data_IF_250746954325
#
_entry.id   IF_250746954325
#
_cell.length_a   1.000
_cell.length_b   1.000
_cell.length_c   1.000
_cell.angle_alpha   90.00
_cell.angle_beta   90.00
_cell.angle_gamma   90.00
#
_symmetry.space_group_name_H-M   'P 1'
#
loop_
_entity.id
_entity.type
_entity.pdbx_description
1 polymer ?
#
# COMPACT_ATOMS: atom_id res chain seq x y z
N UNK A 1 12.99 16.91 -21.79
CA UNK A 1 12.22 16.86 -20.99
C UNK A 1 11.97 16.88 -19.76
N UNK A 2 11.68 17.65 -18.70
CA UNK A 2 12.30 16.61 -17.46
C UNK A 2 11.57 15.62 -17.12
N UNK A 3 12.56 14.14 -16.26
CA UNK A 3 12.54 12.86 -16.23
C UNK A 3 11.29 13.20 -14.92
N UNK A 4 10.46 12.66 -15.20
CA UNK A 4 9.38 11.37 -14.17
C UNK A 4 10.01 11.11 -12.80
N UNK A 5 9.57 11.83 -12.06
CA UNK A 5 10.21 11.36 -10.68
C UNK A 5 9.38 10.29 -10.49
N UNK A 6 10.41 9.13 -9.75
CA UNK A 6 10.13 7.75 -8.88
C UNK A 6 9.49 8.51 -7.72
N UNK A 7 8.33 7.79 -7.17
CA UNK A 7 8.12 7.83 -5.74
C UNK A 7 8.77 7.74 -4.79
N UNK A 8 10.08 7.04 -4.54
CA UNK A 8 10.58 6.81 -3.66
C UNK A 8 11.73 8.42 -3.89
N UNK A 9 12.26 8.92 -5.29
CA UNK A 9 12.59 10.36 -5.21
C UNK A 9 11.88 11.52 -4.39
N UNK A 10 10.37 11.65 -4.72
CA UNK A 10 9.26 12.13 -4.03
C UNK A 10 9.57 12.14 -2.52
N UNK A 11 9.62 11.31 -2.06
CA UNK A 11 9.34 11.13 -0.50
C UNK A 11 10.83 11.79 -0.53
N UNK A 12 11.89 11.53 -0.89
CA UNK A 12 13.59 11.83 -0.01
C UNK A 12 14.04 13.30 -0.79
N UNK A 13 13.17 13.46 -1.65
CA UNK A 13 13.76 14.78 -2.48
C UNK A 13 15.03 14.41 -3.48
N UNK A 14 15.01 14.83 -3.99
CA UNK A 14 16.24 14.44 -5.52
C UNK A 14 17.54 14.71 -4.82
N UNK A 15 18.10 13.91 -3.45
CA UNK A 15 19.16 12.93 -3.01
C UNK A 15 19.60 12.38 -3.88
N UNK A 16 20.89 12.39 -4.12
CA UNK A 16 21.84 11.35 -5.73
C UNK A 16 22.24 9.95 -4.90
N UNK A 17 21.71 9.80 -3.29
CA UNK A 17 21.97 8.34 -2.53
C UNK A 17 21.56 7.15 -3.66
N UNK A 18 22.89 6.64 -4.06
CA UNK A 18 22.56 4.81 -4.67
C UNK A 18 21.33 4.56 -4.26
N UNK A 19 20.62 4.06 -5.43
CA UNK A 19 19.03 3.44 -5.00
C UNK A 19 18.81 2.39 -4.64
N UNK A 20 19.55 1.34 -4.11
CA UNK A 20 19.44 0.19 -3.98
C UNK A 20 19.00 0.14 -2.34
N UNK A 21 19.67 0.12 -0.98
CA UNK A 21 19.15 0.33 0.04
C UNK A 21 18.33 0.99 0.40
N UNK A 22 17.38 2.45 -0.59
CA UNK A 22 16.52 2.49 0.28
C UNK A 22 15.43 2.46 -0.40
N UNK A 23 15.49 1.97 -1.81
CA UNK A 23 13.95 1.33 -2.44
C UNK A 23 13.85 -0.27 -1.31
N UNK A 24 15.02 -0.96 -1.00
CA UNK A 24 14.59 -2.14 -0.18
C UNK A 24 14.19 -1.60 0.85
N UNK A 25 14.50 -0.53 1.67
CA UNK A 25 13.74 -0.43 3.28
C UNK A 25 12.62 0.08 3.12
N UNK A 26 12.01 0.60 1.70
CA UNK A 26 11.20 1.15 1.40
C UNK A 26 9.93 0.42 1.32
N UNK A 27 10.13 -0.57 0.16
CA UNK A 27 9.75 -1.86 -0.30
C UNK A 27 9.39 -2.96 0.85
N UNK A 28 10.61 -2.93 1.65
CA UNK A 28 10.35 -3.26 3.32
C UNK A 28 9.56 -2.66 3.93
N UNK A 29 9.57 -1.74 4.22
CA UNK A 29 8.54 -0.87 4.47
C UNK A 29 6.91 -1.59 4.89
N UNK A 30 6.89 -1.31 3.20
CA UNK A 30 5.57 -1.77 2.56
C UNK A 30 5.16 -2.89 2.18
N UNK A 31 6.26 -4.10 2.51
CA UNK A 31 6.09 -5.38 2.84
C UNK A 31 5.36 -5.44 4.16
N UNK A 32 6.22 -4.96 4.91
CA UNK A 32 6.08 -5.09 6.67
C UNK A 32 4.58 -4.66 6.88
N UNK A 33 4.05 -3.20 6.18
CA UNK A 33 3.02 -3.24 6.50
C UNK A 33 1.91 -3.86 5.93
N UNK A 34 1.82 -4.69 3.91
CA UNK A 34 1.45 -5.36 3.89
C UNK A 34 1.32 -6.94 4.30
N UNK A 35 1.81 -7.46 5.05
CA UNK A 35 2.07 -8.41 5.86
C UNK A 35 1.45 -8.33 7.38
N UNK A 36 2.12 -7.41 8.13
CA UNK A 36 1.53 -6.66 9.51
C UNK A 36 0.06 -6.21 9.73
N UNK A 37 -0.65 -5.70 8.99
CA UNK A 37 -1.69 -5.20 8.75
C UNK A 37 -2.81 -6.23 8.82
N UNK A 38 -2.71 -7.51 8.06
CA UNK A 38 -3.36 -8.20 7.72
C UNK A 38 -3.44 -9.31 9.28
N UNK A 39 -2.50 -9.04 9.22
CA UNK A 39 -2.06 -10.27 10.59
C UNK A 39 -2.93 -9.24 11.67
N UNK A 40 -3.07 -8.15 11.96
CA UNK A 40 -3.51 -7.67 12.95
C UNK A 40 -5.42 -7.61 12.56
N UNK A 41 -5.87 -8.10 11.72
CA UNK A 41 -7.35 -7.79 11.81
C UNK A 41 -7.19 -9.37 12.27
N UNK A 42 -6.83 -10.31 11.84
CA UNK A 42 -6.64 -11.90 12.82
C UNK A 42 -6.71 -11.76 14.19
N UNK A 43 -5.81 -10.52 15.00
CA UNK A 43 -6.18 -10.21 16.56
C UNK A 43 -7.65 -9.80 16.87
N UNK A 44 -8.18 -10.03 16.79
CA UNK A 44 -9.51 -8.97 16.62
C UNK A 44 -10.09 -8.21 17.75
N UNK A 45 -9.30 -8.32 18.82
CA UNK A 45 -9.53 -8.47 20.48
C UNK A 45 -9.42 -7.76 21.15
N UNK A 46 -8.11 -6.84 20.30
CA UNK A 46 -6.95 -5.82 21.00
C UNK A 46 -7.61 -4.06 20.82
N UNK A 47 -8.10 -3.58 21.30
CA UNK A 47 -8.40 -1.96 20.69
C UNK A 47 -7.30 -1.50 20.85
N UNK A 48 -6.46 -1.28 20.82
CA UNK A 48 -4.94 -0.71 20.69
C UNK A 48 -4.18 -0.93 19.21
N UNK A 49 -4.15 -2.38 18.69
CA UNK A 49 -3.97 -2.50 17.81
C UNK A 49 -5.05 -2.12 16.39
N UNK A 50 -6.48 -2.18 16.55
CA UNK A 50 -7.18 -1.95 15.84
C UNK A 50 -6.81 -0.44 15.01
N UNK A 51 -6.45 0.12 16.23
CA UNK A 51 -6.31 1.98 16.50
C UNK A 51 -5.28 1.84 15.66
N UNK A 52 -3.99 1.14 15.66
CA UNK A 52 -2.93 1.81 15.09
C UNK A 52 -3.07 1.52 13.90
N UNK A 53 -3.79 0.09 13.57
CA UNK A 53 -4.08 -0.38 12.12
C UNK A 53 -4.72 0.52 11.27
N UNK A 54 -5.62 1.11 11.45
CA UNK A 54 -6.35 2.26 11.41
C UNK A 54 -5.55 3.29 10.93
N UNK A 55 -4.91 3.62 11.78
CA UNK A 55 -4.15 4.84 11.34
C UNK A 55 -3.09 4.90 10.49
N UNK A 56 -2.42 3.81 10.70
CA UNK A 56 -1.15 3.23 9.89
C UNK A 56 -1.89 3.13 8.17
N UNK A 57 -2.65 2.39 8.25
CA UNK A 57 -3.60 2.45 6.50
C UNK A 57 -3.84 4.01 6.24
N UNK A 58 -4.19 4.38 7.07
CA UNK A 58 -4.53 6.00 6.80
C UNK A 58 -3.70 7.33 6.08
N UNK A 59 -2.57 6.66 7.42
CA UNK A 59 -1.05 7.82 6.57
C UNK A 59 -0.95 7.09 5.34
N UNK A 60 -0.91 5.78 5.08
CA UNK A 60 -0.36 4.91 3.73
C UNK A 60 -1.27 5.32 2.72
N UNK A 61 -2.64 5.32 2.84
CA UNK A 61 -3.83 6.15 1.52
C UNK A 61 -2.81 7.59 1.71
N UNK A 62 -3.10 8.36 2.69
CA UNK A 62 -2.79 9.86 2.56
C UNK A 62 -1.50 10.11 1.57
N UNK A 63 -0.42 8.97 2.11
CA UNK A 63 1.28 9.41 1.16
C UNK A 63 0.91 8.98 -0.24
N UNK A 64 -0.04 7.63 -0.55
CA UNK A 64 -0.46 7.48 -1.82
C UNK A 64 -0.90 8.44 -2.99
N UNK A 65 -1.80 9.20 -1.87
CA UNK A 65 -2.55 10.14 -2.93
C UNK A 65 -1.96 11.75 -3.31
N UNK A 66 -1.42 11.87 -2.22
CA UNK A 66 -0.13 12.87 -2.32
C UNK A 66 0.71 12.85 -3.37
N UNK A 67 0.66 11.50 -3.68
CA UNK A 67 2.05 11.19 -4.79
C UNK A 67 1.12 11.10 -5.75
N UNK A 68 -0.20 10.74 -6.07
CA UNK A 68 -0.89 10.72 -7.00
C UNK A 68 -1.11 12.05 -8.16
N UNK A 69 -1.75 12.62 -7.07
CA UNK A 69 -2.10 13.98 -7.32
C UNK A 69 -0.31 14.79 -8.05
N UNK A 70 0.59 14.69 -7.49
CA UNK A 70 1.85 15.51 -7.88
C UNK A 70 2.89 14.30 -9.32
N UNK A 71 2.45 13.49 -9.18
CA UNK A 71 2.92 12.66 -10.49
C UNK A 71 1.95 12.60 -11.78
N UNK A 72 0.89 12.75 -11.23
CA UNK A 72 -0.09 12.83 -12.19
C UNK A 72 -0.47 11.15 -12.63
N UNK A 73 -1.06 10.33 -11.83
CA UNK A 73 -1.23 8.86 -11.84
C UNK A 73 -2.24 8.97 -11.41
N UNK A 74 -3.76 9.35 -11.91
CA UNK A 74 -5.38 9.68 -11.29
C UNK A 74 -5.65 7.79 -11.02
N UNK A 75 -5.18 7.39 -11.65
CA UNK A 75 -4.94 5.98 -11.02
C UNK A 75 -5.47 5.15 -9.85
N UNK A 76 -4.49 6.15 -8.83
CA UNK A 76 -4.09 5.76 -7.28
C UNK A 76 -4.85 6.39 -6.56
N UNK A 77 -5.77 7.86 -6.79
CA UNK A 77 -6.73 8.48 -6.24
C UNK A 77 -7.65 7.92 -5.95
N UNK A 78 -8.27 6.31 -6.06
CA UNK A 78 -8.66 5.53 -5.26
C UNK A 78 -8.39 5.04 -3.69
N UNK A 79 -7.48 5.95 -3.54
CA UNK A 79 -6.72 6.18 -1.86
C UNK A 79 -7.69 6.93 -1.32
N UNK A 80 -8.49 7.45 -1.58
CA UNK A 80 -9.18 8.79 -0.94
C UNK A 80 -10.59 7.87 -0.56
N UNK A 81 -11.04 7.05 -0.79
CA UNK A 81 -12.04 5.84 -0.68
C UNK A 81 -11.18 5.11 0.78
N UNK A 82 -10.49 4.51 0.59
CA UNK A 82 -8.99 4.19 1.77
C UNK A 82 -9.31 4.53 2.80
N UNK A 83 -9.00 6.09 2.46
CA UNK A 83 -8.37 6.86 3.70
C UNK A 83 -9.49 7.37 4.60
N UNK A 84 -10.79 7.70 4.18
CA UNK A 84 -12.37 7.93 4.28
C UNK A 84 -12.55 7.08 5.13
N UNK A 85 -12.28 5.69 4.30
CA UNK A 85 -12.96 3.90 5.10
C UNK A 85 -12.14 3.94 6.47
N UNK A 86 -11.13 4.28 6.72
CA UNK A 86 -9.86 4.22 7.58
C UNK A 86 -10.69 5.06 8.90
N UNK A 87 -10.35 6.22 8.33
CA UNK A 87 -11.28 7.49 9.61
C UNK A 87 -12.70 7.05 9.76
N UNK A 88 -13.63 6.52 8.98
CA UNK A 88 -14.79 5.54 9.35
C UNK A 88 -14.95 4.55 10.37
N UNK A 89 -13.69 4.33 10.43
CA UNK A 89 -13.61 2.95 11.44
C UNK A 89 -13.42 3.52 12.95
N UNK A 90 -13.48 4.74 13.03
CA UNK A 90 -13.08 5.50 14.14
C UNK A 90 -14.49 5.64 14.93
N UNK A 91 -15.51 6.45 13.83
CA UNK A 91 -17.10 6.42 14.25
C UNK A 91 -18.35 5.96 14.18
N UNK A 92 -17.76 4.52 13.72
CA UNK A 92 -19.32 3.60 13.32
C UNK A 92 -19.13 2.14 14.49
N UNK A 93 -20.24 1.50 14.70
CA UNK A 93 -20.13 0.62 15.36
C UNK A 93 -18.75 -0.57 14.94
N UNK A 94 -18.75 -1.54 15.86
CA UNK A 94 -17.89 -2.40 15.44
C UNK A 94 -17.62 -2.98 14.42
N UNK A 95 -18.82 -4.03 14.19
CA UNK A 95 -18.60 -4.76 13.09
C UNK A 95 -19.04 -3.82 11.63
N UNK A 96 -19.17 -2.60 11.47
CA UNK A 96 -19.29 -2.05 10.42
C UNK A 96 -18.11 -1.40 10.12
N UNK A 97 -17.61 -0.94 11.48
CA UNK A 97 -16.06 -0.58 11.04
C UNK A 97 -15.14 -1.44 10.42
N UNK A 98 -15.44 -2.55 11.46
CA UNK A 98 -14.46 -3.77 10.68
C UNK A 98 -14.32 -3.82 9.09
N UNK A 99 -15.83 -3.93 8.89
CA UNK A 99 -15.46 -3.38 7.36
C UNK A 99 -15.21 -2.76 6.66
N UNK A 100 -15.14 -1.80 7.08
CA UNK A 100 -14.54 -0.44 6.75
C UNK A 100 -13.02 -0.29 6.38
N UNK A 101 -12.59 -0.85 7.81
CA UNK A 101 -10.97 -1.47 7.78
C UNK A 101 -10.57 -2.32 6.84
N UNK A 102 -11.40 -3.34 6.68
CA UNK A 102 -10.42 -4.06 5.51
C UNK A 102 -11.12 -4.10 3.74
N UNK A 103 -11.91 -3.03 3.79
CA UNK A 103 -12.00 -2.46 2.63
C UNK A 103 -10.73 -1.83 2.35
N UNK A 104 -10.40 -0.72 2.87
CA UNK A 104 -9.48 0.14 3.22
C UNK A 104 -8.35 -1.36 2.80
N UNK A 105 -7.34 -1.30 3.82
CA UNK A 105 -6.68 -2.75 3.58
C UNK A 105 -6.50 -3.20 2.06
N UNK A 106 -7.23 -3.58 1.52
CA UNK A 106 -7.52 -4.17 0.43
C UNK A 106 -6.86 -2.94 -0.90
N UNK A 107 -7.82 -1.81 -0.85
CA UNK A 107 -7.55 -0.50 -1.47
C UNK A 107 -6.02 -0.05 -1.62
N UNK A 108 -5.74 0.00 -0.69
CA UNK A 108 -4.66 0.37 -0.11
C UNK A 108 -3.08 -1.03 -0.58
N UNK A 109 -3.26 -2.19 -0.40
CA UNK A 109 -2.73 -3.02 -0.48
C UNK A 109 -2.53 -3.10 -2.19
N UNK A 110 -3.55 -2.84 -2.87
CA UNK A 110 -4.01 -3.31 -4.08
C UNK A 110 -2.97 -1.85 -5.14
N UNK A 111 -3.43 -1.09 -4.39
CA UNK A 111 -2.79 0.15 -5.03
C UNK A 111 -0.97 0.12 -4.69
N UNK A 112 -0.48 -0.27 -3.54
CA UNK A 112 0.94 -0.42 -2.89
C UNK A 112 1.72 -1.37 -4.03
N UNK A 113 0.73 -2.31 -4.62
CA UNK A 113 1.21 -3.74 -5.65
C UNK A 113 1.41 -2.85 -6.99
N UNK A 114 0.68 -2.09 -7.39
CA UNK A 114 0.96 -1.40 -8.61
C UNK A 114 2.02 -0.58 -8.98
N UNK A 115 2.00 0.45 -7.61
CA UNK A 115 3.27 1.27 -7.02
C UNK A 115 4.49 0.76 -7.27
N UNK A 116 4.57 -0.12 -6.15
CA UNK A 116 6.12 -1.03 -6.36
C UNK A 116 6.24 -1.74 -7.78
N UNK A 117 4.99 -2.07 -8.02
CA UNK A 117 5.30 -2.67 -9.75
C UNK A 117 5.83 -2.01 -10.58
N UNK A 118 5.30 -0.75 -10.75
CA UNK A 118 5.80 0.21 -11.73
C UNK A 118 7.04 0.76 -11.15
N UNK A 119 7.16 1.05 -10.05
CA UNK A 119 8.39 1.55 -9.73
C UNK A 119 9.65 0.44 -9.75
N UNK A 120 9.32 -1.10 -9.50
CA UNK A 120 10.42 -1.76 -9.89
C UNK A 120 10.84 -1.95 -11.36
N UNK A 121 9.54 -2.24 -12.18
CA UNK A 121 9.88 -2.19 -13.52
C UNK A 121 10.59 -1.33 -14.14
N UNK A 122 10.29 0.05 -13.66
CA UNK A 122 11.15 1.42 -14.09
C UNK A 122 12.42 1.42 -13.33
N UNK A 123 13.37 0.68 -12.03
CA UNK A 123 14.66 0.40 -11.25
C UNK A 123 14.76 -0.32 -12.35
N UNK A 124 14.44 -1.72 -12.89
CA UNK A 124 14.91 -2.53 -13.78
C UNK A 124 15.21 -2.35 -15.08
N UNK A 125 14.42 -1.57 -15.56
CA UNK A 125 14.80 -0.71 -17.23
C UNK A 125 15.72 0.54 -17.23
N UNK A 126 16.17 0.99 -15.86
CA UNK A 126 17.00 2.07 -15.78
C UNK A 126 18.86 1.30 -15.46
N UNK A 127 18.56 0.01 -14.59
CA UNK A 127 19.98 -0.75 -14.26
C UNK A 127 20.45 -1.32 -14.93
N UNK A 128 19.58 -2.53 -15.53
CA UNK A 128 19.38 -3.63 -16.24
C UNK A 128 19.24 -3.61 -17.65
N UNK A 129 19.51 -2.64 -18.24
CA UNK A 129 18.96 -2.72 -20.17
C UNK A 129 18.13 -3.14 -20.91
N UNK A 130 16.67 -3.25 -19.77
CA UNK A 130 15.50 -3.81 -20.34
C UNK A 130 15.08 -4.90 -20.36
N UNK A 131 15.59 -5.85 -19.23
CA UNK A 131 14.99 -7.12 -18.47
C UNK A 131 13.83 -6.52 -18.04
N UNK A 132 12.26 -6.93 -18.87
CA UNK A 132 10.87 -6.47 -18.51
C UNK A 132 10.89 -7.47 -17.29
N UNK A 133 11.32 -8.03 -16.25
CA UNK A 133 11.04 -8.89 -15.31
C UNK A 133 10.47 -8.37 -14.14
N UNK A 134 8.93 -8.51 -14.66
CA UNK A 134 8.18 -7.96 -13.58
C UNK A 134 8.64 -8.20 -12.14
N UNK A 135 7.78 -7.50 -10.88
CA UNK A 135 8.04 -8.00 -9.65
C UNK A 135 8.14 -9.49 -9.38
N UNK A 136 9.32 -9.68 -8.94
CA UNK A 136 9.03 -11.40 -8.56
C UNK A 136 7.67 -12.02 -8.14
N UNK A 137 7.88 -13.65 -8.97
CA UNK A 137 6.31 -13.91 -8.54
C UNK A 137 5.90 -13.82 -7.19
N UNK A 138 6.72 -14.39 -6.41
CA UNK A 138 6.38 -14.69 -4.76
C UNK A 138 5.67 -13.42 -4.26
N UNK A 139 5.99 -12.23 -4.77
CA UNK A 139 5.28 -11.08 -4.14
C UNK A 139 3.37 -10.96 -4.89
N UNK A 140 3.66 -10.78 -5.99
CA UNK A 140 2.22 -11.23 -6.57
C UNK A 140 1.69 -11.90 -5.92
N UNK A 141 2.04 -13.34 -5.73
CA UNK A 141 1.69 -14.53 -5.18
C UNK A 141 0.77 -14.13 -3.87
N UNK A 142 1.93 -13.54 -3.01
CA UNK A 142 1.51 -13.33 -1.80
C UNK A 142 0.54 -12.12 -1.40
N UNK A 143 0.45 -11.37 -2.17
CA UNK A 143 -0.58 -10.04 -2.26
C UNK A 143 -1.37 -10.11 -2.88
N UNK A 144 -1.84 -11.14 -3.49
CA UNK A 144 -2.83 -11.31 -4.31
C UNK A 144 -3.79 -12.97 -3.38
N UNK A 145 -3.16 -13.58 -2.34
CA UNK A 145 -3.36 -14.59 -1.74
C UNK A 145 -3.94 -13.94 -0.10
N UNK A 146 -3.19 -13.14 0.19
CA UNK A 146 -3.78 -11.80 1.48
C UNK A 146 -5.07 -10.80 0.80
N UNK A 147 -4.59 -10.70 -0.48
CA UNK A 147 -6.65 -9.86 -0.72
C UNK A 147 -7.17 -10.93 -0.78
N UNK A 148 -7.64 -12.04 -1.24
CA UNK A 148 -8.32 -12.66 -1.37
C UNK A 148 -8.68 -13.47 0.38
N UNK A 149 -7.99 -13.66 1.08
CA UNK A 149 -8.17 -13.60 2.68
C UNK A 149 -9.20 -12.51 3.12
N UNK A 150 -8.41 -11.56 3.09
CA UNK A 150 -9.43 -10.26 3.66
C UNK A 150 -10.60 -10.13 3.10
N UNK A 151 -10.64 -10.19 1.64
CA UNK A 151 -12.11 -10.53 1.10
C UNK A 151 -13.15 -11.45 1.65
N UNK A 152 -12.27 -12.08 1.70
CA UNK A 152 -13.24 -13.80 2.59
C UNK A 152 -13.95 -12.96 3.58
N UNK A 153 -13.17 -12.78 4.37
CA UNK A 153 -12.91 -12.08 6.07
C UNK A 153 -13.88 -11.13 5.75
N UNK A 154 -14.28 -9.78 4.85
CA UNK A 154 -14.81 -9.21 5.02
C UNK A 154 -16.49 -9.80 4.67
N UNK A 155 -16.23 -10.39 3.92
CA UNK A 155 -17.83 -11.07 4.01
C UNK A 155 -18.58 -11.54 4.94
N UNK A 156 -17.43 -12.37 5.68
CA UNK A 156 -17.98 -13.20 6.96
C UNK A 156 -18.22 -11.80 8.03
N UNK A 157 -17.93 -10.77 8.25
CA UNK A 157 -18.73 -9.82 8.74
C UNK A 157 -19.81 -9.06 8.88
N UNK A 158 -20.11 -9.31 7.79
CA UNK A 158 -21.44 -8.86 6.80
C UNK A 158 -22.65 -9.87 6.76
#
# INVERSE_FOLDING_TARGET
MPKRQSFSQFLIGTASLERPSFFDAYAGMWLHFIVSVPLLVFFEHVPIVEALSSMAIGSLSLGILVYSVLSREFGLLVNIVSYVLSLGRALEPVDLGYTFLVIAIIISMASGYLLLSSEYRRYTREIHNGDESGVPLWITVSVGTTTVILFIYGLRLL
#
